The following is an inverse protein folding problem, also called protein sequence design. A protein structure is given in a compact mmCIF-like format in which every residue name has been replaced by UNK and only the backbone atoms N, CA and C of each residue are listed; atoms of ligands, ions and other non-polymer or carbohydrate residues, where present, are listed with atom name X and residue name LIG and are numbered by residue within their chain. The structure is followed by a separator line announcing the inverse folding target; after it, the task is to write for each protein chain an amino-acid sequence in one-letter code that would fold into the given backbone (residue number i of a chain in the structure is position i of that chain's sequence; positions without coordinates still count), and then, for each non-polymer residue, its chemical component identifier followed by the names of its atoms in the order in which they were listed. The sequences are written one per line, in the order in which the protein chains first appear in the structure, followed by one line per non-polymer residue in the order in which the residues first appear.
data_IF_164235617179
#
_entry.id   IF_164235617179
#
_cell.length_a   1.000
_cell.length_b   1.000
_cell.length_c   1.000
_cell.angle_alpha   90.00
_cell.angle_beta   90.00
_cell.angle_gamma   90.00
#
_symmetry.space_group_name_H-M   'P 1'
#
loop_
_entity.id
_entity.type
_entity.pdbx_description
1 polymer ?
#
# COMPACT_ATOMS: atom_id res chain seq x y z
N UNK A 1 6.07 -9.79 15.94
CA UNK A 1 4.63 -9.89 15.22
C UNK A 1 4.55 -8.43 13.91
N UNK A 2 4.68 -9.56 13.07
CA UNK A 2 4.84 -9.00 11.48
C UNK A 2 3.15 -8.60 11.32
N UNK A 3 2.80 -7.13 11.51
CA UNK A 3 1.36 -6.87 10.83
C UNK A 3 1.29 -6.81 9.53
N UNK A 4 0.42 -7.66 8.61
CA UNK A 4 0.31 -7.27 7.48
C UNK A 4 -1.30 -6.41 7.28
N UNK A 5 -0.98 -5.24 6.31
CA UNK A 5 -2.45 -4.36 6.72
C UNK A 5 -2.93 -4.39 4.85
N UNK A 6 -3.95 -4.17 4.56
CA UNK A 6 -4.70 -4.47 3.05
C UNK A 6 -5.09 -6.02 2.92
N UNK A 7 -5.28 -6.84 3.74
CA UNK A 7 -5.69 -8.58 3.10
C UNK A 7 -6.94 -8.15 2.48
N UNK A 8 -7.71 -7.02 2.70
CA UNK A 8 -9.37 -7.54 2.33
C UNK A 8 -9.37 -6.58 1.69
N UNK A 9 -8.65 -5.28 1.94
CA UNK A 9 -9.31 -3.96 0.99
C UNK A 9 -7.91 -3.03 1.28
N UNK A 10 -8.23 -1.84 0.39
CA UNK A 10 -6.71 -1.01 0.42
C UNK A 10 -6.64 -0.04 1.86
N UNK A 11 -6.57 -0.57 2.54
CA UNK A 11 -6.68 0.63 3.91
C UNK A 11 -5.94 1.42 3.57
N UNK A 12 -4.96 2.15 3.42
CA UNK A 12 -4.02 3.20 3.48
C UNK A 12 -5.12 3.57 2.69
N UNK A 13 -5.64 3.34 0.97
CA UNK A 13 -6.13 4.42 0.43
C UNK A 13 -7.83 4.91 1.17
N UNK A 14 -8.60 3.56 1.84
CA UNK A 14 -10.13 3.95 1.81
C UNK A 14 -10.08 3.92 2.92
N UNK A 15 -9.30 3.53 4.27
CA UNK A 15 -9.78 3.31 5.82
C UNK A 15 -8.44 3.87 6.66
N UNK A 16 -7.82 4.72 6.12
CA UNK A 16 -6.80 5.72 6.65
C UNK A 16 -6.94 6.24 8.38
N UNK A 17 -7.87 6.78 8.17
CA UNK A 17 -8.11 7.08 9.61
C UNK A 17 -8.84 6.12 10.76
N UNK A 18 -9.54 5.63 10.44
CA UNK A 18 -9.70 4.27 11.03
C UNK A 18 -8.39 3.35 11.38
N UNK A 19 -7.39 3.50 10.81
CA UNK A 19 -6.24 2.45 11.24
C UNK A 19 -5.46 3.44 11.81
N UNK A 20 -5.60 4.73 11.74
CA UNK A 20 -5.05 5.44 13.00
C UNK A 20 -5.38 5.49 14.30
N UNK A 21 -6.73 5.38 14.25
CA UNK A 21 -7.51 5.30 15.40
C UNK A 21 -7.37 3.95 15.86
N UNK A 22 -7.03 3.10 15.54
CA UNK A 22 -7.07 1.70 16.15
C UNK A 22 -5.58 1.25 16.31
N UNK A 23 -4.32 2.41 15.61
CA UNK A 23 -3.19 2.67 16.73
C UNK A 23 -3.39 3.28 17.79
N UNK A 24 -3.64 4.51 17.64
CA UNK A 24 -3.74 5.27 18.92
C UNK A 24 -5.15 4.28 20.23
N UNK A 25 -5.90 4.03 19.56
CA UNK A 25 -6.32 2.35 20.94
C UNK A 25 -5.60 1.10 21.44
N UNK A 26 -4.59 1.32 20.72
CA UNK A 26 -3.20 0.26 20.77
C UNK A 26 -3.80 -1.43 20.38
N UNK A 27 -5.06 -1.90 20.02
CA UNK A 27 -5.75 -2.76 19.25
C UNK A 27 -6.69 -2.75 18.20
N UNK A 28 -7.04 -3.82 17.67
CA UNK A 28 -7.81 -4.06 16.65
C UNK A 28 -8.61 -5.21 17.10
N UNK A 29 -10.07 -5.69 16.72
CA UNK A 29 -10.54 -7.02 16.44
C UNK A 29 -10.80 -7.56 15.08
N UNK A 30 -9.87 -8.26 14.99
CA UNK A 30 -10.15 -9.19 13.66
C UNK A 30 -10.89 -10.67 13.08
N UNK A 31 -12.79 -10.36 13.01
CA UNK A 31 -12.94 -11.75 12.64
C UNK A 31 -12.35 -12.59 11.38
N UNK A 32 -12.02 -13.79 11.83
CA UNK A 32 -11.63 -14.97 11.30
C UNK A 32 -12.85 -15.03 9.85
N UNK A 33 -12.74 -15.41 8.63
CA UNK A 33 -13.16 -15.21 7.57
C UNK A 33 -13.57 -16.29 7.32
N UNK A 34 -13.20 -17.44 7.89
CA UNK A 34 -13.47 -18.77 7.54
C UNK A 34 -14.29 -19.18 8.98
N UNK A 35 -14.85 -18.56 9.97
CA UNK A 35 -15.30 -18.50 11.27
C UNK A 35 -15.88 -17.30 11.64
N UNK A 36 -17.27 -16.90 11.36
CA UNK A 36 -17.53 -15.88 11.73
C UNK A 36 -17.80 -15.17 13.38
N UNK A 37 -17.73 -16.52 14.04
CA UNK A 37 -18.18 -16.60 15.45
C UNK A 37 -16.92 -16.31 15.89
N UNK A 38 -15.59 -16.49 15.52
CA UNK A 38 -14.11 -16.33 16.18
C UNK A 38 -13.66 -15.02 15.71
N UNK A 39 -12.92 -14.42 16.74
CA UNK A 39 -12.75 -12.76 16.89
C UNK A 39 -11.75 -12.92 17.87
N UNK A 40 -10.43 -12.11 16.78
CA UNK A 40 -8.85 -12.05 17.91
C UNK A 40 -9.54 -10.99 17.84
N UNK A 41 -8.39 -10.29 19.29
CA UNK A 41 -7.77 -9.06 19.37
C UNK A 41 -6.50 -9.44 19.01
N UNK A 42 -6.02 -8.22 18.42
CA UNK A 42 -4.69 -7.91 18.37
C UNK A 42 -3.98 -6.66 18.89
N UNK A 43 -3.05 -6.65 19.79
CA UNK A 43 -2.39 -6.00 20.13
C UNK A 43 -1.45 -5.20 19.76
N UNK A 44 -2.03 -3.55 18.80
CA UNK A 44 -1.22 -2.82 18.62
C UNK A 44 0.20 -2.02 19.30
N UNK A 45 0.79 -2.47 20.17
CA UNK A 45 1.59 -1.77 20.69
C UNK A 45 3.32 -1.43 20.14
N UNK A 46 4.17 -0.71 19.55
CA UNK A 46 4.89 -1.05 19.31
C UNK A 46 6.41 -2.01 19.28
N UNK A 47 5.79 -2.54 21.19
CA UNK A 47 7.00 -3.27 21.73
C UNK A 47 6.64 -5.03 20.94
N UNK A 48 5.25 -5.27 20.67
CA UNK A 48 4.89 -6.22 20.06
C UNK A 48 4.97 -6.44 18.48
N UNK A 49 5.05 -4.88 17.94
CA UNK A 49 4.94 -5.17 17.03
C UNK A 49 6.54 -4.99 16.13
N UNK A 50 7.08 -6.03 15.44
CA UNK A 50 8.19 -6.20 14.80
C UNK A 50 8.42 -5.45 13.49
N UNK A 51 7.19 -5.23 12.81
CA UNK A 51 6.92 -4.53 11.33
C UNK A 51 5.93 -4.62 10.84
N UNK A 52 5.06 -3.11 10.58
CA UNK A 52 4.05 -2.96 9.43
C UNK A 52 4.11 -2.87 8.41
N UNK A 53 3.43 -4.08 7.46
CA UNK A 53 3.28 -3.97 6.07
C UNK A 53 2.80 -3.57 5.48
N UNK A 54 2.32 -2.15 4.80
CA UNK A 54 1.42 -1.66 3.99
C UNK A 54 1.11 -2.15 2.39
N UNK A 55 -0.13 -2.38 1.89
CA UNK A 55 0.02 -2.90 0.37
C UNK A 55 -1.01 -1.64 0.04
N UNK A 56 -0.37 -1.30 -1.15
CA UNK A 56 -1.41 -0.22 -1.32
C UNK A 56 -1.69 0.16 -2.61
N UNK A 57 -2.86 0.65 -3.53
CA UNK A 57 -2.51 1.43 -4.74
C UNK A 57 -2.50 3.05 -4.72
N UNK A 58 -2.86 3.78 -3.29
CA UNK A 58 -2.94 4.91 -3.32
C UNK A 58 -2.40 5.25 -1.58
N UNK A 59 -1.37 5.31 -1.01
CA UNK A 59 -1.63 5.62 0.38
C UNK A 59 -1.83 7.20 0.76
N UNK A 60 -2.22 8.02 -0.30
CA UNK A 60 -2.14 9.20 -0.30
C UNK A 60 -3.25 9.86 1.15
N UNK A 61 -3.78 8.99 1.16
CA UNK A 61 -4.83 9.88 2.54
C UNK A 61 -3.63 9.85 3.76
N UNK A 62 -2.47 8.47 3.91
CA UNK A 62 -1.93 8.49 5.04
C UNK A 62 -0.33 9.43 4.90
N UNK A 63 -0.30 10.38 4.15
CA UNK A 63 1.23 10.77 4.17
C UNK A 63 1.16 11.80 5.06
N UNK A 64 0.08 12.68 5.43
CA UNK A 64 0.10 14.07 6.28
C UNK A 64 0.35 13.31 7.67
N UNK A 65 -0.01 12.35 8.07
CA UNK A 65 -0.06 11.38 9.31
C UNK A 65 1.20 10.48 9.27
N UNK A 66 1.82 10.02 8.74
CA UNK A 66 3.12 9.20 8.66
C UNK A 66 3.88 9.21 10.20
N UNK A 67 3.91 10.89 11.12
CA UNK A 67 4.21 10.69 11.83
C UNK A 67 4.16 10.33 13.21
N UNK A 68 2.33 9.86 13.04
CA UNK A 68 2.18 8.67 14.10
C UNK A 68 2.45 7.47 13.90
N UNK A 69 3.24 7.24 13.25
CA UNK A 69 4.01 5.85 12.80
C UNK A 69 5.47 5.61 13.70
N UNK A 70 6.25 6.78 13.47
CA UNK A 70 7.34 6.64 14.07
C UNK A 70 8.24 6.03 15.12
N UNK A 71 7.38 5.41 16.30
CA UNK A 71 7.60 4.43 17.01
C UNK A 71 7.54 3.04 16.29
N UNK A 72 7.14 2.61 15.45
CA UNK A 72 6.40 1.68 14.68
C UNK A 72 8.05 1.05 13.71
N UNK A 73 8.35 0.03 13.10
CA UNK A 73 9.31 -0.19 11.78
C UNK A 73 8.03 -0.50 10.90
N UNK A 74 8.43 0.16 9.77
CA UNK A 74 6.89 -0.44 8.49
C UNK A 74 7.76 0.21 7.44
N UNK A 75 6.90 -0.75 6.53
CA UNK A 75 7.30 -0.22 4.56
C UNK A 75 6.18 -0.28 4.29
N UNK A 76 6.08 0.43 2.73
CA UNK A 76 4.82 -0.14 1.90
C UNK A 76 5.34 -1.14 0.72
N UNK A 77 4.71 -1.73 0.18
CA UNK A 77 4.22 -2.30 -1.16
C UNK A 77 3.37 -1.75 -2.06
N UNK A 78 4.19 -0.86 -2.98
CA UNK A 78 2.92 0.85 -3.63
C UNK A 78 3.07 -0.51 -4.95
N UNK A 79 1.44 -0.73 -5.60
CA UNK A 79 1.16 -1.14 -6.86
C UNK A 79 1.16 -0.05 -7.48
N UNK A 80 1.84 0.13 -8.47
CA UNK A 80 2.18 0.79 -9.44
C UNK A 80 2.00 0.08 -11.08
N UNK A 81 0.45 -0.14 -11.80
CA UNK A 81 0.30 -0.98 -12.91
C UNK A 81 -0.30 0.28 -13.91
N UNK A 82 0.28 -0.28 -15.57
CA UNK A 82 0.21 0.72 -16.74
C UNK A 82 -1.15 1.13 -16.93
N UNK A 83 -2.28 0.22 -15.69
CA UNK A 83 -3.65 0.12 -16.35
C UNK A 83 -4.16 1.07 -16.12
N UNK A 84 -5.55 1.55 -17.41
CA UNK A 84 -6.28 2.69 -16.97
C UNK A 84 -7.26 2.60 -16.05
N UNK A 85 -8.72 3.55 -15.90
CA UNK A 85 -9.77 3.25 -15.20
C UNK A 85 -10.78 2.61 -15.71
N UNK A 86 -10.29 1.66 -16.88
CA UNK A 86 -11.19 0.68 -17.30
C UNK A 86 -10.80 -0.53 -16.58
N UNK A 87 -9.84 -0.88 -16.05
CA UNK A 87 -9.06 -2.27 -15.49
C UNK A 87 -9.13 -1.66 -13.63
N UNK A 88 -8.63 -0.34 -13.41
CA UNK A 88 -8.79 0.30 -12.42
C UNK A 88 -9.02 1.45 -11.64
N UNK A 89 -10.24 1.19 -11.67
CA UNK A 89 -11.89 2.21 -11.56
C UNK A 89 -11.69 3.19 -10.52
N UNK A 90 -10.88 2.47 -9.42
CA UNK A 90 -10.74 3.49 -7.85
C UNK A 90 -9.62 4.15 -7.96
N UNK A 91 -8.41 3.67 -8.75
CA UNK A 91 -7.05 4.37 -9.00
C UNK A 91 -7.17 5.87 -9.48
N UNK A 92 -6.43 6.47 -8.80
CA UNK A 92 -6.62 8.03 -9.61
C UNK A 92 -5.51 7.65 -10.52
N UNK A 93 -5.21 8.81 -11.83
CA UNK A 93 -5.06 9.33 -12.61
C UNK A 93 -3.46 8.84 -12.29
N UNK A 94 -2.85 8.13 -13.29
CA UNK A 94 -1.32 7.54 -13.13
C UNK A 94 -0.23 8.94 -12.81
N UNK A 95 -0.72 10.16 -13.10
CA UNK A 95 0.78 10.94 -12.49
C UNK A 95 0.42 11.42 -11.50
N UNK A 96 -0.42 11.43 -10.81
CA UNK A 96 -1.18 11.44 -9.43
C UNK A 96 -0.78 10.45 -8.43
N UNK A 97 -0.56 8.87 -9.07
CA UNK A 97 -0.18 8.10 -8.58
C UNK A 97 1.30 8.14 -8.16
N UNK A 98 2.08 8.59 -9.48
CA UNK A 98 3.68 8.45 -9.53
C UNK A 98 3.62 9.47 -8.31
N UNK A 99 2.97 11.05 -8.21
CA UNK A 99 3.39 11.71 -7.73
C UNK A 99 2.99 11.56 -6.31
N UNK A 100 2.18 10.84 -5.69
CA UNK A 100 2.01 10.06 -4.06
C UNK A 100 3.06 9.29 -3.91
N UNK A 101 3.53 8.16 -4.77
CA UNK A 101 4.88 7.15 -4.60
C UNK A 101 6.29 8.06 -4.41
N UNK A 102 6.28 8.97 -4.88
CA UNK A 102 7.75 10.32 -4.69
C UNK A 102 7.86 10.87 -3.13
N UNK A 103 6.27 11.52 -3.24
CA UNK A 103 6.05 12.24 -1.86
C UNK A 103 6.35 11.15 -0.12
N UNK A 104 5.70 9.78 -0.68
CA UNK A 104 6.17 8.87 0.34
C UNK A 104 7.44 8.56 0.53
N UNK A 105 8.31 8.51 -0.77
CA UNK A 105 9.57 8.04 -0.50
C UNK A 105 10.11 9.22 -0.10
N UNK A 106 10.33 10.44 -0.28
CA UNK A 106 11.07 11.51 0.25
C UNK A 106 10.32 11.55 1.71
N UNK A 107 9.32 11.22 2.18
CA UNK A 107 8.87 11.05 3.30
C UNK A 107 9.47 10.21 4.35
N UNK A 108 9.91 8.78 4.12
CA UNK A 108 10.32 7.70 4.74
C UNK A 108 11.22 6.98 4.69
N UNK A 109 11.65 7.19 2.92
CA UNK A 109 12.82 7.51 2.56
C UNK A 109 12.40 6.27 1.22
N UNK A 110 13.43 6.04 0.22
CA UNK A 110 13.21 4.67 -0.79
C UNK A 110 13.60 3.16 -0.24
N UNK A 111 14.58 2.86 0.66
CA UNK A 111 14.26 1.81 1.14
C UNK A 111 13.13 1.28 1.97
N UNK A 112 12.22 2.45 2.24
CA UNK A 112 10.59 1.72 2.77
C UNK A 112 10.06 1.64 1.74
N UNK A 113 9.77 2.19 0.68
CA UNK A 113 8.65 2.21 -0.65
C UNK A 113 9.04 1.22 -1.80
N UNK A 114 8.97 -0.22 -1.42
CA UNK A 114 8.82 -0.84 -2.84
C UNK A 114 7.65 -0.82 -3.58
N UNK A 115 8.15 -1.02 -4.87
CA UNK A 115 7.70 -0.80 -6.18
C UNK A 115 7.08 -2.04 -6.59
N UNK A 116 5.59 -2.26 -6.36
CA UNK A 116 4.78 -3.71 -7.26
C UNK A 116 4.80 -3.19 -8.65
N UNK A 117 4.86 -4.61 -9.62
CA UNK A 117 4.46 -4.18 -10.94
C UNK A 117 3.57 -5.86 -10.80
N UNK A 118 2.17 -5.53 -10.58
CA UNK A 118 1.15 -6.54 -10.31
C UNK A 118 0.04 -6.50 -9.78
N UNK A 119 -0.68 -6.89 -10.46
CA UNK A 119 -0.95 -8.20 -11.72
C UNK A 119 -0.57 -7.88 -12.94
N UNK A 120 0.58 -8.78 -13.81
CA UNK A 120 0.50 -8.76 -14.72
C UNK A 120 -0.72 -9.31 -15.77
N UNK A 121 -1.65 -8.77 -16.39
CA UNK A 121 -3.05 -9.40 -17.47
C UNK A 121 -2.43 -9.24 -18.80
N UNK A 122 -2.77 -10.00 -19.16
CA UNK A 122 -2.88 -10.58 -20.69
C UNK A 122 -3.96 -10.30 -21.28
N UNK A 123 -4.91 -9.38 -22.12
CA UNK A 123 -5.45 -9.46 -23.30
C UNK A 123 -5.30 -9.37 -24.42
N UNK A 124 -6.39 -9.51 -25.72
CA UNK A 124 -5.81 -8.72 -26.82
C UNK A 124 -5.43 -7.43 -27.17
N UNK A 125 -5.44 -6.61 -25.93
CA UNK A 125 -4.95 -5.33 -26.40
C UNK A 125 -3.61 -5.23 -25.01
N UNK A 126 -3.60 -5.79 -24.43
CA UNK A 126 -2.72 -5.98 -23.49
C UNK A 126 -1.26 -7.29 -23.40
N UNK A 127 -0.55 -7.33 -24.24
CA UNK A 127 0.34 -8.14 -24.71
C UNK A 127 1.54 -7.93 -24.04
N UNK A 128 3.15 -8.89 -23.97
CA UNK A 128 4.05 -8.75 -23.86
C UNK A 128 4.92 -7.31 -23.77
N UNK A 129 4.84 -6.63 -25.32
CA UNK A 129 5.05 -5.82 -25.57
C UNK A 129 4.84 -4.48 -24.95
N UNK A 130 3.43 -4.53 -24.44
CA UNK A 130 2.61 -3.24 -24.08
C UNK A 130 3.40 -3.22 -22.20
N UNK A 131 3.62 -4.63 -22.15
CA UNK A 131 4.13 -4.53 -20.75
C UNK A 131 5.69 -3.74 -20.76
N UNK A 132 6.53 -4.15 -21.72
CA UNK A 132 8.08 -3.75 -21.85
C UNK A 132 8.05 -2.21 -22.08
N UNK A 133 7.40 -1.96 -22.76
CA UNK A 133 7.11 -0.99 -22.92
C UNK A 133 6.60 0.34 -21.36
N UNK A 134 5.88 0.12 -20.87
CA UNK A 134 5.10 0.45 -19.79
C UNK A 134 5.97 0.26 -18.75
N UNK A 135 6.44 -0.74 -18.42
CA UNK A 135 7.64 -1.19 -17.32
C UNK A 135 8.30 -0.47 -17.38
N UNK A 136 9.48 -0.22 -18.94
CA UNK A 136 10.42 0.90 -18.74
C UNK A 136 10.07 2.20 -18.98
N UNK A 137 8.99 2.89 -19.14
CA UNK A 137 8.49 3.82 -18.16
C UNK A 137 8.48 4.52 -17.10
N UNK A 138 7.97 3.32 -16.05
CA UNK A 138 7.38 3.77 -15.21
C UNK A 138 9.12 3.55 -14.03
N UNK A 139 9.94 2.26 -14.73
CA UNK A 139 11.19 2.67 -14.02
C UNK A 139 11.82 3.62 -14.46
N UNK A 140 12.06 4.70 -15.44
CA UNK A 140 12.52 5.47 -15.21
C UNK A 140 11.96 6.81 -14.39
N UNK A 141 10.78 6.42 -13.86
CA UNK A 141 10.43 7.19 -12.94
C UNK A 141 9.92 6.87 -11.64
N UNK A 142 10.59 5.45 -11.46
CA UNK A 142 10.30 5.24 -9.91
C UNK A 142 11.71 4.63 -9.61
N UNK A 143 12.78 4.69 -10.21
CA UNK A 143 13.93 3.73 -9.83
C UNK A 143 14.68 4.65 -8.56
N UNK A 144 14.90 6.01 -8.38
CA UNK A 144 15.32 6.91 -7.83
C UNK A 144 14.82 6.70 -6.14
N UNK A 145 13.32 6.20 -6.05
CA UNK A 145 12.06 6.36 -5.25
C UNK A 145 11.81 5.35 -4.67
N UNK A 146 12.68 3.99 -4.85
CA UNK A 146 12.29 2.30 -4.68
C UNK A 146 13.67 1.77 -4.42
#
# INVERSE_FOLDING_TARGET
MILSVSRRTDIPAFYSTWFFNRIKEGFVYVRNPMNIHQISKIILTPQLIDCIVFWSKNPKPMLSRLKELDAYNYYFQFTINPYDTSLEKYVPKKHDIIDTFKALSDAIGPNRVIWRYDPILFTNSIDIQYHKEYFSKLIERLHKYT
#
